data_IF_624202311802
#
_entry.id   IF_624202311802
#
_cell.length_a   1.000
_cell.length_b   1.000
_cell.length_c   1.000
_cell.angle_alpha   90.00
_cell.angle_beta   90.00
_cell.angle_gamma   90.00
#
_symmetry.space_group_name_H-M   'P 1'
#
loop_
_entity.id
_entity.type
_entity.pdbx_description
1 polymer ?
#
# COMPACT_ATOMS: atom_id res chain seq x y z
N UNK A 1 -68.75 -54.54 0.35
CA UNK A 1 -68.00 -54.42 0.87
C UNK A 1 -66.43 -53.74 -0.62
N UNK A 2 -66.57 -54.39 -1.83
CA UNK A 2 -65.46 -53.95 -2.61
C UNK A 2 -65.76 -52.34 -2.98
N UNK A 3 -66.84 -52.15 -3.09
CA UNK A 3 -67.12 -50.86 -4.32
C UNK A 3 -66.32 -49.58 -3.50
N UNK A 4 -66.34 -49.61 -1.98
CA UNK A 4 -65.63 -48.35 -0.82
C UNK A 4 -64.04 -48.41 -1.14
N UNK A 5 -63.49 -49.17 -1.58
CA UNK A 5 -62.06 -49.64 -1.59
C UNK A 5 -61.88 -48.90 -3.09
N UNK A 6 -62.73 -49.02 -3.84
CA UNK A 6 -62.61 -48.68 -5.45
C UNK A 6 -62.68 -46.95 -5.59
N UNK A 7 -63.51 -46.39 -4.45
CA UNK A 7 -63.98 -45.60 -4.07
C UNK A 7 -62.72 -44.81 -4.05
N UNK A 8 -62.64 -45.14 -2.87
CA UNK A 8 -61.31 -44.73 -1.75
C UNK A 8 -60.11 -44.32 -2.52
N UNK A 9 -59.22 -45.50 -3.19
CA UNK A 9 -58.59 -45.63 -4.36
C UNK A 9 -58.37 -44.96 -5.01
N UNK A 10 -59.04 -44.44 -6.10
CA UNK A 10 -59.87 -43.18 -6.89
C UNK A 10 -59.36 -41.76 -6.33
N UNK A 11 -60.30 -41.44 -5.53
CA UNK A 11 -60.18 -39.93 -4.89
C UNK A 11 -58.33 -40.00 -4.01
N UNK A 12 -57.62 -40.94 -3.24
CA UNK A 12 -56.26 -40.91 -3.06
C UNK A 12 -55.67 -40.66 -3.93
N UNK A 13 -55.85 -41.42 -5.15
CA UNK A 13 -54.88 -41.28 -6.21
C UNK A 13 -55.25 -40.07 -7.20
N UNK A 14 -56.49 -39.21 -7.13
CA UNK A 14 -56.63 -38.04 -7.41
C UNK A 14 -56.10 -36.83 -6.50
N UNK A 15 -56.20 -36.83 -5.68
CA UNK A 15 -55.88 -35.97 -4.03
C UNK A 15 -53.82 -35.73 -4.44
N UNK A 16 -53.56 -37.25 -4.39
CA UNK A 16 -51.81 -37.44 -4.74
C UNK A 16 -51.43 -36.80 -6.00
N UNK A 17 -52.15 -36.84 -7.30
CA UNK A 17 -51.94 -36.11 -8.35
C UNK A 17 -52.09 -34.63 -8.55
N UNK A 18 -52.78 -34.42 -7.66
CA UNK A 18 -53.11 -32.67 -7.24
C UNK A 18 -51.95 -32.01 -6.57
N UNK A 19 -51.42 -32.88 -5.45
CA UNK A 19 -50.42 -32.24 -5.13
C UNK A 19 -49.37 -32.52 -5.55
N UNK A 20 -48.79 -33.51 -6.34
CA UNK A 20 -47.71 -33.41 -7.21
C UNK A 20 -47.77 -32.52 -8.33
N UNK A 21 -48.88 -32.14 -8.91
CA UNK A 21 -48.89 -30.88 -9.48
C UNK A 21 -48.87 -29.62 -9.34
N UNK A 22 -49.41 -29.43 -8.47
CA UNK A 22 -48.82 -28.10 -7.08
C UNK A 22 -47.40 -28.41 -6.60
N UNK A 23 -46.76 -29.25 -6.39
CA UNK A 23 -45.12 -29.41 -6.03
C UNK A 23 -44.56 -29.03 -7.33
N UNK A 24 -44.80 -29.58 -8.61
CA UNK A 24 -44.16 -29.37 -9.73
C UNK A 24 -44.38 -27.55 -9.95
N UNK A 25 -45.87 -27.01 -10.05
CA UNK A 25 -45.85 -25.54 -10.73
C UNK A 25 -44.86 -24.60 -9.45
N UNK A 26 -44.99 -25.20 -8.26
CA UNK A 26 -44.29 -24.90 -7.26
C UNK A 26 -42.73 -24.30 -7.19
N UNK A 27 -42.35 -25.76 -7.76
CA UNK A 27 -41.16 -25.70 -8.46
C UNK A 27 -40.49 -25.28 -9.51
N UNK A 28 -41.08 -24.86 -10.28
CA UNK A 28 -40.67 -24.37 -11.90
C UNK A 28 -41.18 -22.72 -11.28
N UNK A 29 -42.01 -22.11 -10.58
CA UNK A 29 -42.12 -20.54 -10.07
C UNK A 29 -40.72 -20.31 -9.80
N UNK A 30 -40.17 -21.29 -8.38
CA UNK A 30 -39.41 -21.49 -7.27
C UNK A 30 -38.17 -21.26 -8.17
N UNK A 31 -37.46 -21.78 -9.20
CA UNK A 31 -36.56 -21.79 -10.29
C UNK A 31 -36.48 -20.50 -11.05
N UNK A 32 -37.66 -20.37 -11.21
CA UNK A 32 -37.77 -18.63 -12.29
C UNK A 32 -37.65 -17.58 -11.27
N UNK A 33 -37.99 -17.54 -9.71
CA UNK A 33 -37.49 -16.70 -8.40
C UNK A 33 -36.04 -16.63 -8.61
N UNK A 34 -35.48 -17.59 -8.38
CA UNK A 34 -33.48 -17.88 -8.13
C UNK A 34 -33.05 -17.28 -9.22
N UNK A 35 -33.48 -17.52 -10.42
CA UNK A 35 -32.75 -16.99 -11.65
C UNK A 35 -32.69 -15.11 -11.81
N UNK A 36 -33.79 -14.77 -11.15
CA UNK A 36 -33.62 -13.55 -10.80
C UNK A 36 -32.98 -12.40 -9.95
N UNK A 37 -32.98 -13.34 -8.57
CA UNK A 37 -32.20 -13.16 -7.61
C UNK A 37 -30.49 -13.16 -8.06
N UNK A 38 -30.11 -14.36 -8.45
CA UNK A 38 -28.61 -14.40 -8.95
C UNK A 38 -28.56 -13.19 -10.28
N UNK A 39 -29.67 -12.99 -11.15
CA UNK A 39 -28.96 -11.98 -11.86
C UNK A 39 -28.49 -10.82 -10.97
N UNK A 40 -29.65 -9.86 -10.16
CA UNK A 40 -29.47 -8.87 -8.89
C UNK A 40 -28.50 -8.64 -8.66
N UNK A 41 -28.17 -10.37 -7.98
CA UNK A 41 -26.86 -10.49 -7.30
C UNK A 41 -25.55 -10.19 -7.54
N UNK A 42 -25.64 -10.81 -8.63
CA UNK A 42 -24.37 -10.60 -9.69
C UNK A 42 -24.26 -8.75 -10.32
N UNK A 43 -25.67 -8.49 -10.71
CA UNK A 43 -25.52 -6.38 -10.89
C UNK A 43 -24.85 -6.13 -9.66
N UNK A 44 -25.35 -6.12 -8.62
CA UNK A 44 -25.09 -5.71 -7.31
C UNK A 44 -23.26 -5.93 -6.96
N UNK A 45 -23.14 -7.14 -7.06
CA UNK A 45 -21.43 -7.50 -7.26
C UNK A 45 -20.54 -6.38 -8.17
N UNK A 46 -20.93 -6.71 -9.45
CA UNK A 46 -20.62 -6.26 -10.57
C UNK A 46 -20.29 -4.41 -10.35
N UNK A 47 -21.35 -3.97 -9.66
CA UNK A 47 -21.86 -2.39 -9.16
C UNK A 47 -21.13 -2.18 -8.33
N UNK A 48 -20.98 -2.84 -6.75
CA UNK A 48 -20.20 -2.95 -6.14
C UNK A 48 -18.59 -2.87 -6.15
N UNK A 49 -18.37 -3.86 -7.06
CA UNK A 49 -16.76 -3.76 -7.76
C UNK A 49 -16.27 -2.55 -8.28
N UNK A 50 -17.09 -1.99 -9.08
CA UNK A 50 -16.59 -0.84 -10.03
C UNK A 50 -16.97 0.45 -8.89
N UNK A 51 -18.20 0.69 -7.70
CA UNK A 51 -17.87 1.47 -6.86
C UNK A 51 -16.35 1.25 -6.73
N UNK A 52 -16.24 0.24 -5.65
CA UNK A 52 -15.14 0.29 -4.68
C UNK A 52 -13.75 0.47 -5.96
N UNK A 53 -13.79 0.02 -6.78
CA UNK A 53 -12.91 0.59 -7.92
C UNK A 53 -12.36 1.70 -8.14
N UNK A 54 -13.67 2.86 -7.90
CA UNK A 54 -13.66 4.25 -8.52
C UNK A 54 -12.97 5.22 -7.24
N UNK A 55 -13.51 4.72 -5.88
CA UNK A 55 -13.05 4.79 -4.61
C UNK A 55 -11.50 4.38 -4.28
N UNK A 56 -11.37 3.79 -4.74
CA UNK A 56 -9.47 3.42 -4.32
C UNK A 56 -8.49 4.55 -4.98
N UNK A 57 -8.17 5.69 -4.02
CA UNK A 57 -6.81 6.48 -4.69
C UNK A 57 -6.12 6.13 -5.54
N UNK A 58 -5.92 6.86 -7.11
CA UNK A 58 -4.71 6.01 -7.61
C UNK A 58 -3.30 6.62 -7.25
N UNK A 59 -2.57 5.81 -6.38
CA UNK A 59 -1.23 6.12 -6.31
C UNK A 59 -0.48 7.15 -7.43
N UNK A 60 -0.67 8.45 -7.36
CA UNK A 60 -0.07 9.71 -8.01
C UNK A 60 1.28 8.62 -8.61
N UNK A 61 2.41 8.77 -9.68
CA UNK A 61 3.52 7.91 -9.87
C UNK A 61 4.38 8.57 -10.09
N UNK A 62 4.11 10.20 -9.10
CA UNK A 62 5.51 10.96 -8.81
C UNK A 62 5.46 10.97 -7.51
N UNK A 63 5.27 9.63 -6.90
CA UNK A 63 5.14 9.41 -4.78
C UNK A 63 6.63 8.64 -5.21
N UNK A 64 7.56 9.03 -4.49
CA UNK A 64 8.95 7.78 -4.33
C UNK A 64 10.23 8.76 -5.19
N UNK A 65 9.58 9.52 -6.12
CA UNK A 65 10.19 10.05 -6.95
C UNK A 65 11.18 11.22 -6.58
N UNK A 66 13.08 11.60 -6.94
CA UNK A 66 13.78 12.77 -6.40
C UNK A 66 13.41 14.02 -6.96
N UNK A 67 12.46 14.70 -6.11
CA UNK A 67 12.08 16.31 -6.15
C UNK A 67 13.66 17.00 -6.25
N UNK A 68 13.53 17.62 -7.34
CA UNK A 68 14.80 18.61 -7.18
C UNK A 68 14.03 20.20 -7.68
N UNK A 69 14.79 21.38 -7.12
CA UNK A 69 14.04 22.91 -7.37
C UNK A 69 14.82 23.00 -8.71
N UNK A 70 13.45 23.94 -9.91
CA UNK A 70 13.80 23.78 -11.11
C UNK A 70 14.68 24.86 -11.69
N UNK A 71 14.98 25.92 -10.51
CA UNK A 71 15.88 27.26 -10.78
C UNK A 71 17.22 27.08 -11.09
N UNK A 72 17.53 25.97 -9.81
CA UNK A 72 18.83 26.29 -9.24
C UNK A 72 19.76 24.61 -9.67
N UNK A 73 18.38 22.98 -9.88
CA UNK A 73 18.63 22.08 -9.88
C UNK A 73 19.20 21.36 -8.76
N UNK A 74 18.78 22.04 -7.47
CA UNK A 74 18.81 21.80 -6.16
C UNK A 74 18.50 20.68 -5.63
N UNK A 75 18.57 19.65 -4.99
CA UNK A 75 17.85 18.11 -4.43
C UNK A 75 16.88 18.81 -3.22
N UNK A 76 15.81 18.66 -3.11
CA UNK A 76 15.24 18.66 -2.12
C UNK A 76 14.28 18.06 -1.37
N UNK A 77 14.81 16.61 -1.64
CA UNK A 77 14.24 15.14 -1.16
C UNK A 77 13.38 14.40 -1.71
N UNK A 78 12.44 13.12 -1.22
CA UNK A 78 11.66 12.28 -2.11
C UNK A 78 10.25 12.65 -1.96
N UNK A 79 9.79 12.42 -2.98
CA UNK A 79 7.63 13.11 -2.59
C UNK A 79 7.12 11.96 -2.32
N UNK A 80 6.32 12.38 -0.96
CA UNK A 80 5.70 11.38 -0.36
C UNK A 80 4.46 11.72 -0.53
N UNK A 81 3.57 13.05 -1.09
CA UNK A 81 2.31 12.85 -1.71
C UNK A 81 2.37 14.62 -1.79
N UNK A 82 1.17 14.62 -3.17
CA UNK A 82 0.36 15.64 -3.47
C UNK A 82 -0.46 16.50 -2.09
N UNK A 83 -0.38 17.89 -2.39
CA UNK A 83 -1.66 18.49 -1.28
C UNK A 83 -1.87 19.77 -2.04
N UNK A 84 -2.59 20.25 -1.61
CA UNK A 84 -3.08 21.38 -2.31
C UNK A 84 -2.81 22.90 -0.81
N UNK A 85 -2.14 24.01 -1.45
CA UNK A 85 -2.28 24.89 -0.75
C UNK A 85 -2.97 26.66 -1.10
N UNK A 86 -3.85 26.62 -0.10
CA UNK A 86 -4.85 28.36 -1.02
C UNK A 86 -3.46 29.29 -1.36
N UNK A 87 -2.64 29.29 -1.39
CA UNK A 87 -1.46 30.27 -1.78
C UNK A 87 -0.57 29.89 -2.60
N UNK A 88 -0.34 28.73 -2.83
CA UNK A 88 0.60 27.98 -3.86
C UNK A 88 -0.34 27.21 -4.72
N UNK A 89 -1.74 26.73 -4.79
CA UNK A 89 -2.19 25.59 -5.88
C UNK A 89 -1.37 24.37 -5.36
N UNK A 90 -1.69 23.65 -6.32
CA UNK A 90 -1.02 22.39 -6.20
C UNK A 90 0.31 22.39 -6.00
N UNK A 91 0.71 21.67 -4.60
CA UNK A 91 1.56 21.30 -3.99
C UNK A 91 2.29 19.33 -3.69
N UNK A 92 3.63 19.85 -3.91
CA UNK A 92 4.34 18.30 -3.61
C UNK A 92 5.06 18.29 -1.50
N UNK A 93 4.41 17.74 -1.59
CA UNK A 93 4.73 16.98 -0.17
C UNK A 93 6.14 16.48 0.19
N UNK A 94 7.37 16.56 -0.10
CA UNK A 94 9.17 16.54 -0.34
C UNK A 94 9.24 16.10 1.14
N UNK A 95 10.12 14.80 1.36
CA UNK A 95 10.75 14.87 2.60
C UNK A 95 12.17 14.83 2.62
N UNK A 96 12.92 16.11 3.14
CA UNK A 96 14.10 15.63 3.14
C UNK A 96 14.86 14.46 3.49
N UNK A 97 16.11 14.46 3.34
CA UNK A 97 16.78 13.28 3.83
C UNK A 97 16.84 14.20 5.64
N UNK A 98 16.55 13.86 6.87
CA UNK A 98 16.75 13.39 8.25
C UNK A 98 15.81 14.83 8.84
N UNK A 99 14.69 15.20 7.79
CA UNK A 99 14.22 16.52 8.12
C UNK A 99 12.51 15.96 8.18
N UNK A 100 11.73 16.73 8.87
CA UNK A 100 10.18 16.63 8.56
C UNK A 100 9.92 17.03 6.97
N UNK A 101 8.62 16.28 6.68
CA UNK A 101 8.14 16.61 5.04
C UNK A 101 8.32 18.50 4.96
N UNK A 102 8.24 19.12 3.97
CA UNK A 102 8.07 20.07 3.39
C UNK A 102 7.23 20.45 2.01
N UNK A 103 6.22 21.14 2.12
CA UNK A 103 5.46 21.64 1.14
C UNK A 103 6.07 22.94 -0.08
N UNK A 104 6.29 22.23 -1.46
CA UNK A 104 7.22 22.61 -2.34
C UNK A 104 5.74 22.61 -3.40
N UNK A 105 5.97 23.71 -4.39
CA UNK A 105 4.52 24.12 -5.21
C UNK A 105 5.19 23.41 -6.16
N UNK A 106 4.69 22.58 -7.21
CA UNK A 106 4.49 21.91 -8.11
C UNK A 106 5.19 22.77 -9.65
N UNK A 107 4.73 24.19 -9.79
CA UNK A 107 5.73 24.79 -10.68
C UNK A 107 6.94 25.12 -10.64
N UNK A 108 7.73 24.87 -9.45
CA UNK A 108 8.92 25.17 -9.17
C UNK A 108 9.87 23.90 -8.98
N UNK A 109 9.11 23.01 -8.85
CA UNK A 109 9.83 21.30 -8.47
C UNK A 109 9.87 20.41 -10.03
N UNK A 110 11.29 20.19 -10.30
CA UNK A 110 11.30 18.95 -11.40
C UNK A 110 10.93 17.56 -10.73
N UNK A 111 10.36 16.42 -11.25
CA UNK A 111 10.57 15.26 -10.70
C UNK A 111 11.63 14.19 -11.33
N UNK A 112 12.78 13.65 -10.70
CA UNK A 112 13.70 12.75 -11.61
C UNK A 112 13.05 11.17 -10.43
N UNK A 113 13.51 10.09 -11.66
CA UNK A 113 13.43 8.68 -11.03
C UNK A 113 14.69 8.03 -10.76
N UNK A 114 15.90 8.86 -10.95
CA UNK A 114 16.74 8.34 -9.99
C UNK A 114 17.61 10.19 -9.50
N UNK A 115 18.38 9.70 -8.23
CA UNK A 115 19.02 11.20 -8.26
C UNK A 115 20.43 10.86 -8.66
N UNK A 116 20.46 12.61 -9.04
CA UNK A 116 21.64 13.09 -9.93
C UNK A 116 23.27 12.54 -9.16
N UNK A 117 24.34 12.05 -9.10
CA UNK A 117 25.17 11.42 -8.14
C UNK A 117 25.77 12.99 -7.82
N UNK A 118 25.72 14.19 -8.72
CA UNK A 118 26.48 15.38 -8.44
C UNK A 118 25.77 15.75 -7.09
N UNK A 119 24.90 15.60 -6.41
CA UNK A 119 24.21 16.28 -5.30
C UNK A 119 24.47 15.58 -3.96
N UNK A 120 25.55 14.42 -4.12
CA UNK A 120 25.69 13.74 -3.13
C UNK A 120 27.03 14.88 -2.18
N UNK A 121 26.77 15.72 -0.93
CA UNK A 121 28.15 16.52 -0.57
C UNK A 121 29.11 15.35 -0.72
N UNK A 122 30.06 15.48 -1.26
CA UNK A 122 31.31 15.53 -1.91
C UNK A 122 31.90 15.10 -0.11
N UNK A 123 32.26 13.59 0.18
CA UNK A 123 32.55 13.38 1.62
C UNK A 123 33.71 13.97 2.21
N UNK A 124 33.53 14.76 3.04
CA UNK A 124 34.56 15.83 3.60
C UNK A 124 36.05 14.59 3.65
N UNK A 125 36.65 14.98 2.94
CA UNK A 125 37.92 14.11 3.18
C UNK A 125 38.22 14.07 4.89
N UNK A 126 38.06 12.69 5.56
CA UNK A 126 38.71 12.73 6.69
C UNK A 126 40.16 12.68 6.26
N UNK A 127 40.62 13.37 7.55
CA UNK A 127 42.13 13.95 7.11
C UNK A 127 42.82 11.87 7.65
N UNK A 128 43.50 11.50 6.33
CA UNK A 128 43.77 10.15 6.91
C UNK A 128 45.05 10.33 6.86
N UNK A 129 45.23 10.04 8.79
CA UNK A 129 46.28 10.05 9.56
C UNK A 129 46.59 8.43 9.24
N UNK A 130 47.51 8.18 8.66
CA UNK A 130 48.27 7.01 8.26
C UNK A 130 49.30 6.79 9.54
N UNK A 131 48.50 5.28 10.66
CA UNK A 131 49.65 5.35 11.88
C UNK A 131 50.87 5.06 11.00
N UNK A 132 52.34 5.41 11.25
CA UNK A 132 53.03 4.83 11.43
C UNK A 132 53.36 3.49 12.05
N UNK A 133 53.99 2.46 11.47
CA UNK A 133 54.00 1.07 12.68
C UNK A 133 55.24 1.45 13.36
N UNK A 134 55.51 1.30 15.01
CA UNK A 134 56.31 2.01 15.56
C UNK A 134 56.35 0.55 16.40
N UNK A 135 57.42 -0.38 16.55
CA UNK A 135 57.64 -1.82 16.99
C UNK A 135 58.30 -1.80 18.64
N UNK A 136 57.55 -2.86 19.27
CA UNK A 136 57.27 -2.90 20.18
C UNK A 136 58.96 -2.81 21.18
N UNK A 137 58.76 -3.02 22.23
CA UNK A 137 59.68 -3.44 23.02
C UNK A 137 60.06 -2.12 24.62
N UNK A 138 59.03 -3.36 25.76
CA UNK A 138 60.13 -4.18 26.68
C UNK A 138 60.65 -3.73 27.76
N UNK A 139 59.47 -3.41 29.12
CA UNK A 139 59.61 -3.86 30.44
C UNK A 139 61.16 -3.79 30.84
N UNK A 140 61.39 -2.82 32.30
CA UNK A 140 61.30 -3.50 33.43
C UNK A 140 61.60 -1.75 34.62
N UNK A 141 61.20 -1.44 35.37
CA UNK A 141 61.80 -1.27 36.63
C UNK A 141 62.45 -0.27 37.03
N UNK A 142 61.92 1.00 38.11
CA UNK A 142 62.61 1.07 39.06
C UNK A 142 63.64 0.68 40.20
N UNK A 143 64.66 1.12 41.33
CA UNK A 143 64.45 2.43 41.85
C UNK A 143 66.36 2.79 42.11
N UNK A 144 65.89 3.85 43.23
CA UNK A 144 66.83 4.49 44.15
C UNK A 144 67.90 5.07 43.48
N UNK A 145 67.86 6.50 44.11
CA UNK A 145 69.02 7.27 45.40
C UNK A 145 70.06 8.30 45.18
N UNK A 146 69.74 9.43 45.75
CA UNK A 146 70.91 9.75 46.27
C UNK A 146 71.57 10.79 45.66
N UNK A 147 71.97 11.77 46.43
CA UNK A 147 73.60 13.21 46.38
C UNK A 147 73.72 13.40 45.62
N UNK A 148 73.88 14.75 45.91
CA UNK A 148 74.80 16.14 46.08
C UNK A 148 75.77 16.66 45.24
N UNK A 149 75.53 18.00 44.67
CA UNK A 149 76.75 18.57 45.09
C UNK A 149 77.25 19.29 44.21
N UNK A 150 77.42 20.81 43.65
CA UNK A 150 78.23 21.26 43.40
C UNK A 150 77.64 23.36 43.76
#
# INVERSE_FOLDING_TARGET
MNEYYVIGGVVITLVLLAVVVVMWLASKFFFRFIKHILIILLIGAVGSGIYIYRMIPRKDPAIGKHAYLTENGKYLGVVEGKGEDNRRGEVWVVRPPGRYPVMYSKSRVSLKDRRDPKDDPKPNESPSSSPKPGRTSGRKAAPTGSAARK
#
